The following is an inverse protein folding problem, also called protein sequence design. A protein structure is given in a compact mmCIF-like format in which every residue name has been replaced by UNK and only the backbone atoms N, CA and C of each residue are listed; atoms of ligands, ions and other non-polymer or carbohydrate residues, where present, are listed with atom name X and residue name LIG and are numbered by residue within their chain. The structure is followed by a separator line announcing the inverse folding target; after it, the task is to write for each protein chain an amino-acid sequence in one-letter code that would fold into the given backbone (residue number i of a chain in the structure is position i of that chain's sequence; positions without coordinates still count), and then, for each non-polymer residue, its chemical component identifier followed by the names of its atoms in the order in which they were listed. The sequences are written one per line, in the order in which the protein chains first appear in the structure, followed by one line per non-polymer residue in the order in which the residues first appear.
data_IF_074381131643
#
_entry.id   IF_074381131643
#
_cell.length_a   1.000
_cell.length_b   1.000
_cell.length_c   1.000
_cell.angle_alpha   90.00
_cell.angle_beta   90.00
_cell.angle_gamma   90.00
#
_symmetry.space_group_name_H-M   'P 1'
#
loop_
_entity.id
_entity.type
_entity.pdbx_description
1 polymer ?
#
# COMPACT_ATOMS: atom_id res chain seq x y z
N UNK A 1 25.60 -37.27 -12.12
CA UNK A 1 23.99 -36.33 -12.22
C UNK A 1 23.52 -36.38 -10.97
N UNK A 2 23.72 -34.97 -10.29
CA UNK A 2 23.19 -34.90 -9.05
C UNK A 2 21.80 -34.06 -9.07
N UNK A 3 20.99 -34.60 -8.48
CA UNK A 3 19.59 -33.80 -8.31
C UNK A 3 19.46 -32.74 -7.46
N UNK A 4 19.24 -31.54 -7.61
CA UNK A 4 19.13 -30.51 -6.72
C UNK A 4 18.26 -31.33 -5.87
N UNK A 5 18.58 -31.10 -4.04
CA UNK A 5 17.01 -31.11 -3.40
C UNK A 5 16.26 -29.52 -3.58
N UNK A 6 14.75 -29.87 -3.53
CA UNK A 6 13.56 -29.46 -3.58
C UNK A 6 13.81 -28.91 -1.85
N UNK A 7 13.92 -27.25 -1.87
CA UNK A 7 14.19 -26.83 -0.54
C UNK A 7 12.69 -25.79 -0.72
N UNK A 8 11.95 -26.90 0.03
CA UNK A 8 10.34 -26.63 0.56
C UNK A 8 10.25 -24.73 1.69
N UNK A 9 10.39 -23.60 0.97
CA UNK A 9 10.51 -22.50 1.71
C UNK A 9 9.04 -22.55 2.10
N UNK A 10 8.58 -22.90 3.31
CA UNK A 10 7.70 -22.50 4.26
C UNK A 10 7.59 -20.97 3.85
N UNK A 11 7.07 -20.36 3.15
CA UNK A 11 6.30 -18.92 3.12
C UNK A 11 5.86 -18.71 4.17
N UNK A 12 5.94 -18.89 5.59
CA UNK A 12 5.13 -17.89 6.83
C UNK A 12 4.80 -16.41 6.19
N UNK A 13 3.27 -16.30 5.96
CA UNK A 13 2.34 -15.20 5.70
C UNK A 13 2.60 -14.53 6.87
N UNK A 14 3.70 -13.61 7.48
CA UNK A 14 3.67 -12.81 8.32
C UNK A 14 2.42 -11.90 7.71
N UNK A 15 0.94 -12.13 8.31
CA UNK A 15 0.05 -11.42 8.44
C UNK A 15 0.57 -9.87 9.31
N UNK A 16 1.20 -9.23 8.50
CA UNK A 16 1.57 -7.49 8.99
C UNK A 16 0.23 -6.93 9.32
N UNK A 17 -0.97 -7.66 9.85
CA UNK A 17 -2.12 -6.68 10.60
C UNK A 17 -0.69 -5.59 11.24
N UNK A 18 -0.88 -4.36 11.15
CA UNK A 18 -0.31 -3.12 11.66
C UNK A 18 -1.37 -3.53 13.13
N UNK A 19 -0.34 -4.52 13.79
CA UNK A 19 -0.60 -4.09 15.63
C UNK A 19 -0.10 -3.00 16.01
N UNK A 20 -0.72 -1.85 15.91
CA UNK A 20 -0.10 -0.77 16.63
C UNK A 20 -0.68 -1.20 18.27
N UNK A 21 0.32 -1.95 18.80
CA UNK A 21 -0.14 -2.71 20.16
C UNK A 21 1.04 -1.89 21.20
N UNK A 22 0.28 -0.20 21.61
CA UNK A 22 1.04 0.30 22.00
C UNK A 22 1.87 -0.35 23.24
N UNK A 23 2.52 -0.96 23.36
CA UNK A 23 3.74 -1.33 24.16
C UNK A 23 3.61 -0.82 25.67
N UNK A 24 3.45 -1.70 26.81
CA UNK A 24 2.83 -1.05 28.19
C UNK A 24 3.67 0.48 28.58
N UNK A 25 2.95 1.18 28.77
CA UNK A 25 2.92 2.11 29.76
C UNK A 25 1.90 2.27 30.70
N UNK A 26 2.21 1.57 31.86
CA UNK A 26 0.92 1.98 32.82
C UNK A 26 0.50 3.38 33.10
N UNK A 27 -0.13 3.84 32.69
CA UNK A 27 -1.08 4.77 33.12
C UNK A 27 -2.28 4.23 33.95
N UNK A 28 -2.92 4.36 35.03
CA UNK A 28 -3.72 5.17 35.81
C UNK A 28 -5.22 4.65 34.70
N UNK A 29 -5.68 4.09 34.51
CA UNK A 29 -7.03 4.22 34.49
C UNK A 29 -7.76 2.69 34.71
N UNK A 30 -8.48 2.58 35.93
CA UNK A 30 -8.59 1.43 36.70
C UNK A 30 -10.38 1.04 36.17
N UNK A 31 -10.28 1.37 34.97
CA UNK A 31 -11.02 0.57 33.65
C UNK A 31 -10.29 -0.85 33.33
N UNK A 32 -11.59 -2.09 33.71
CA UNK A 32 -10.74 -3.20 33.05
C UNK A 32 -10.57 -3.20 31.65
N UNK A 33 -10.25 -3.87 31.11
CA UNK A 33 -9.80 -4.38 29.71
C UNK A 33 -11.31 -4.67 28.89
N UNK A 34 -11.49 -4.11 27.96
CA UNK A 34 -12.81 -4.07 27.41
C UNK A 34 -13.09 -5.37 26.72
N UNK A 35 -14.01 -5.94 26.86
CA UNK A 35 -14.34 -7.55 27.13
C UNK A 35 -14.85 -7.23 25.46
N UNK A 36 -14.50 -8.66 24.59
CA UNK A 36 -14.95 -8.86 22.86
C UNK A 36 -16.07 -8.63 22.63
N UNK A 37 -16.88 -8.75 23.53
CA UNK A 37 -18.14 -8.59 23.51
C UNK A 37 -18.52 -6.86 23.56
N UNK A 38 -18.28 -6.35 24.38
CA UNK A 38 -18.08 -5.00 24.57
C UNK A 38 -17.61 -4.26 23.19
N UNK A 39 -16.28 -4.76 22.25
CA UNK A 39 -15.46 -4.54 21.45
C UNK A 39 -16.66 -4.24 20.15
N UNK A 40 -17.30 -6.06 20.13
CA UNK A 40 -18.04 -6.44 18.83
C UNK A 40 -18.97 -5.59 19.16
N UNK A 41 -19.71 -5.17 20.19
CA UNK A 41 -21.03 -4.41 20.16
C UNK A 41 -20.84 -2.60 19.83
N UNK A 42 -19.62 -2.41 20.00
CA UNK A 42 -19.04 -1.07 19.81
C UNK A 42 -18.97 -1.20 18.46
N UNK A 43 -17.96 -1.94 17.77
CA UNK A 43 -17.66 -2.30 15.87
C UNK A 43 -19.48 -2.00 15.47
N UNK A 44 -20.18 -2.84 16.01
CA UNK A 44 -21.62 -3.08 14.94
C UNK A 44 -22.16 -1.74 15.04
N UNK A 45 -22.22 -0.54 15.64
CA UNK A 45 -22.38 0.55 15.78
C UNK A 45 -21.90 1.40 15.20
N UNK A 46 -20.52 0.88 14.37
CA UNK A 46 -20.37 1.86 13.23
C UNK A 46 -21.36 2.30 12.30
N UNK A 47 -21.18 3.08 11.45
CA UNK A 47 -22.40 3.61 10.52
C UNK A 47 -21.92 3.03 9.55
N UNK A 48 -20.44 3.26 8.30
CA UNK A 48 -19.90 2.70 7.24
C UNK A 48 -19.09 1.36 7.23
N UNK A 49 -20.08 0.61 6.41
CA UNK A 49 -20.24 -0.72 6.75
C UNK A 49 -19.01 -1.41 6.42
N UNK A 50 -17.59 -0.65 5.37
CA UNK A 50 -16.66 -1.12 5.24
C UNK A 50 -15.80 -0.92 6.78
N UNK A 51 -15.86 0.28 7.09
CA UNK A 51 -15.31 0.35 8.12
C UNK A 51 -15.53 -0.66 9.34
N UNK A 52 -17.01 -0.83 9.81
CA UNK A 52 -17.22 -2.06 10.46
C UNK A 52 -16.71 -3.14 10.09
N UNK A 53 -16.67 -3.51 8.60
CA UNK A 53 -16.28 -5.00 8.32
C UNK A 53 -15.09 -4.89 8.97
N UNK A 54 -13.60 -3.49 8.48
CA UNK A 54 -12.45 -3.87 9.38
C UNK A 54 -11.99 -4.49 11.05
N UNK A 55 -12.99 -3.60 11.27
CA UNK A 55 -12.99 -3.96 12.75
C UNK A 55 -13.38 -4.84 13.55
N UNK A 56 -14.25 -5.21 13.04
CA UNK A 56 -15.00 -7.04 13.36
C UNK A 56 -13.88 -7.98 12.71
N UNK A 57 -13.82 -7.44 11.53
CA UNK A 57 -12.09 -8.72 11.31
C UNK A 57 -11.17 -9.16 12.37
N UNK A 58 -10.25 -7.55 12.90
CA UNK A 58 -9.67 -7.55 13.67
C UNK A 58 -10.09 -8.18 14.56
N UNK A 59 -11.31 -7.82 15.55
CA UNK A 59 -12.04 -8.48 16.79
C UNK A 59 -12.11 -9.95 16.77
N UNK A 60 -12.75 -10.57 15.42
CA UNK A 60 -12.81 -11.99 15.37
C UNK A 60 -10.79 -12.65 15.19
N UNK A 61 -10.36 -12.47 14.39
CA UNK A 61 -9.08 -12.58 14.54
C UNK A 61 -8.41 -12.72 15.76
N UNK A 62 -8.65 -11.58 16.68
CA UNK A 62 -7.69 -11.62 18.00
C UNK A 62 -9.14 -12.54 19.31
N UNK A 63 -9.42 -12.73 18.89
CA UNK A 63 -10.69 -13.59 19.88
C UNK A 63 -10.12 -14.87 19.14
N UNK A 64 -10.09 -15.27 18.03
CA UNK A 64 -9.27 -17.15 17.28
C UNK A 64 -7.55 -17.12 17.89
N UNK A 65 -7.38 -16.04 18.32
CA UNK A 65 -5.75 -15.93 18.74
C UNK A 65 -5.62 -16.36 19.42
N UNK A 66 -6.64 -15.81 20.74
CA UNK A 66 -7.12 -16.21 22.12
C UNK A 66 -7.89 -17.62 22.35
N UNK A 67 -8.29 -18.33 21.76
CA UNK A 67 -8.77 -19.61 21.54
C UNK A 67 -10.47 -19.21 21.72
N UNK A 68 -10.95 -18.25 21.25
CA UNK A 68 -12.37 -17.95 21.37
C UNK A 68 -12.76 -18.64 19.98
N UNK A 69 -12.71 -19.58 19.61
CA UNK A 69 -13.36 -19.93 18.88
C UNK A 69 -14.75 -19.37 18.11
N UNK A 70 -15.77 -20.19 19.04
CA UNK A 70 -17.22 -19.65 19.23
C UNK A 70 -17.30 -18.02 18.48
N UNK A 71 -16.44 -17.75 19.70
CA UNK A 71 -16.88 -16.25 19.46
C UNK A 71 -16.10 -15.40 18.40
N UNK A 72 -14.80 -16.00 17.72
CA UNK A 72 -14.34 -15.71 16.57
C UNK A 72 -15.11 -15.60 14.66
N UNK A 73 -15.92 -16.99 15.16
CA UNK A 73 -16.59 -17.71 14.03
C UNK A 73 -17.86 -15.93 14.08
N UNK A 74 -18.67 -16.27 14.86
CA UNK A 74 -19.73 -15.56 15.10
C UNK A 74 -19.43 -13.86 15.01
N UNK A 75 -18.25 -13.39 15.31
CA UNK A 75 -17.42 -12.15 14.39
C UNK A 75 -16.96 -12.02 13.20
N UNK A 76 -16.42 -13.08 12.74
CA UNK A 76 -16.34 -13.44 11.40
C UNK A 76 -17.60 -12.97 10.33
N UNK A 77 -19.09 -13.87 11.14
CA UNK A 77 -20.29 -13.75 10.20
C UNK A 77 -20.57 -12.43 10.20
N UNK A 78 -20.67 -11.72 11.55
CA UNK A 78 -20.64 -10.24 11.56
C UNK A 78 -19.89 -9.49 10.26
N UNK A 79 -18.84 -9.82 10.51
CA UNK A 79 -17.88 -8.96 9.39
C UNK A 79 -18.63 -9.43 7.72
N UNK A 80 -18.59 -10.65 7.85
CA UNK A 80 -19.34 -10.79 5.82
C UNK A 80 -20.59 -10.21 5.74
N UNK A 81 -21.27 -10.26 6.76
CA UNK A 81 -22.54 -8.97 6.46
C UNK A 81 -22.07 -7.95 6.35
N UNK A 82 -21.24 -6.92 7.10
CA UNK A 82 -20.88 -5.93 7.29
C UNK A 82 -20.04 -5.36 5.81
N UNK A 83 -19.38 -6.55 5.32
CA UNK A 83 -18.60 -6.64 3.65
C UNK A 83 -20.18 -7.17 2.81
N UNK A 84 -21.29 -7.11 2.88
CA UNK A 84 -21.59 -7.37 2.13
C UNK A 84 -22.83 -6.21 2.09
N UNK A 85 -22.99 -5.42 3.27
CA UNK A 85 -23.83 -3.91 3.10
C UNK A 85 -22.60 -3.03 2.67
N UNK A 86 -21.28 -2.95 2.07
CA UNK A 86 -20.62 -1.97 1.24
C UNK A 86 -20.94 -1.97 0.09
N UNK A 87 -21.46 -0.78 -0.18
CA UNK A 87 -22.46 -0.25 -1.16
C UNK A 87 -21.42 0.02 -2.49
N UNK A 88 -19.81 0.43 -2.36
CA UNK A 88 -19.22 0.32 -3.27
C UNK A 88 -18.20 -0.77 -3.72
N UNK A 89 -18.48 -1.68 -5.38
CA UNK A 89 -17.62 -2.79 -5.38
C UNK A 89 -16.38 -3.07 -5.13
N UNK A 90 -15.59 -2.04 -5.47
CA UNK A 90 -13.90 -1.57 -4.52
C UNK A 90 -13.84 -2.05 -3.54
N UNK A 91 -14.83 -1.23 -2.69
CA UNK A 91 -14.42 -1.21 -1.07
C UNK A 91 -14.73 -2.75 -0.57
N UNK A 92 -16.05 -3.05 -1.07
CA UNK A 92 -16.92 -4.09 -1.16
C UNK A 92 -15.84 -5.71 -1.30
N UNK A 93 -15.35 -5.74 -2.45
CA UNK A 93 -13.73 -6.71 -2.78
C UNK A 93 -12.84 -6.10 -1.60
N UNK A 94 -12.00 -5.29 -1.38
CA UNK A 94 -11.21 -5.11 -0.54
C UNK A 94 -11.44 -5.28 0.68
N UNK A 95 -12.64 -5.14 1.11
CA UNK A 95 -13.60 -5.67 2.77
C UNK A 95 -13.42 -7.32 2.79
N UNK A 96 -13.98 -7.71 1.79
CA UNK A 96 -13.57 -9.15 1.38
C UNK A 96 -12.42 -9.91 1.22
N UNK A 97 -11.56 -9.30 0.76
CA UNK A 97 -9.86 -9.91 0.38
C UNK A 97 -9.76 -9.81 2.10
N UNK A 98 -9.65 -8.97 2.99
CA UNK A 98 -9.56 -8.50 4.14
C UNK A 98 -9.70 -10.01 4.88
N UNK A 99 -11.12 -10.28 4.87
CA UNK A 99 -11.80 -11.30 5.51
C UNK A 99 -11.04 -12.45 5.29
N UNK A 100 -10.85 -12.50 3.50
CA UNK A 100 -10.35 -13.65 3.10
C UNK A 100 -8.61 -14.17 4.01
N UNK A 101 -7.71 -12.82 3.90
CA UNK A 101 -6.72 -13.55 4.56
C UNK A 101 -6.45 -13.17 5.74
N UNK A 102 -7.49 -12.74 6.80
CA UNK A 102 -7.81 -12.59 8.25
C UNK A 102 -8.12 -14.52 8.32
N UNK A 103 -8.72 -15.29 7.24
CA UNK A 103 -9.36 -16.72 7.98
C UNK A 103 -8.25 -17.30 7.52
N UNK A 104 -7.61 -17.03 6.16
CA UNK A 104 -6.44 -17.97 5.93
C UNK A 104 -4.85 -18.07 7.05
N UNK A 105 -4.62 -16.41 7.43
CA UNK A 105 -3.82 -16.30 8.18
C UNK A 105 -4.10 -17.17 9.91
N UNK A 106 -5.51 -17.60 9.66
CA UNK A 106 -5.80 -18.74 11.12
C UNK A 106 -5.83 -20.15 10.53
N UNK A 107 -5.74 -20.74 9.64
CA UNK A 107 -5.61 -21.59 8.71
C UNK A 107 -7.30 -21.86 8.47
N UNK A 108 -8.04 -21.28 8.80
CA UNK A 108 -9.18 -21.68 8.27
C UNK A 108 -9.50 -21.07 6.41
N UNK A 109 -9.16 -22.53 6.43
CA UNK A 109 -9.00 -22.32 4.84
C UNK A 109 -10.59 -22.12 3.58
N UNK A 110 -11.31 -23.26 4.15
CA UNK A 110 -12.78 -23.10 3.90
C UNK A 110 -13.63 -21.86 4.09
N UNK A 111 -13.40 -21.04 4.86
CA UNK A 111 -14.07 -19.72 5.30
C UNK A 111 -13.66 -18.79 4.47
N UNK A 112 -12.09 -18.92 4.22
CA UNK A 112 -10.84 -17.95 3.52
C UNK A 112 -11.35 -17.81 1.92
N UNK A 113 -11.43 -19.08 1.40
CA UNK A 113 -12.05 -19.34 -0.33
C UNK A 113 -13.32 -18.79 -0.20
N UNK A 114 -14.46 -18.88 0.67
CA UNK A 114 -15.98 -18.31 0.68
C UNK A 114 -15.71 -16.56 0.24
N UNK A 115 -15.07 -16.43 1.18
CA UNK A 115 -14.39 -14.90 1.09
C UNK A 115 -13.68 -14.08 -0.16
N UNK A 116 -12.55 -15.17 -0.66
CA UNK A 116 -12.46 -14.31 -1.56
C UNK A 116 -12.71 -14.61 -2.96
N UNK A 117 -14.40 -15.84 -2.82
CA UNK A 117 -14.68 -16.18 -4.00
C UNK A 117 -16.04 -14.76 -4.61
N UNK A 118 -16.17 -14.31 -2.53
CA UNK A 118 -16.99 -13.17 -2.56
C UNK A 118 -16.80 -11.92 -3.25
N UNK A 119 -15.12 -11.67 -3.07
CA UNK A 119 -14.14 -10.73 -3.06
C UNK A 119 -14.40 -10.88 -4.63
N UNK A 120 -13.82 -11.50 -5.42
CA UNK A 120 -14.17 -11.44 -6.62
C UNK A 120 -15.67 -11.57 -7.37
N UNK A 121 -16.58 -12.16 -7.03
CA UNK A 121 -17.64 -11.33 -7.50
C UNK A 121 -17.97 -10.23 -7.20
N UNK A 122 -17.56 -9.38 -5.91
CA UNK A 122 -17.14 -7.96 -6.17
C UNK A 122 -16.67 -7.18 -6.78
N UNK A 123 -15.60 -7.65 -7.38
CA UNK A 123 -14.81 -7.35 -8.36
C UNK A 123 -15.20 -7.31 -9.92
N UNK A 124 -16.31 -8.21 -10.26
CA UNK A 124 -16.66 -8.52 -11.35
C UNK A 124 -17.81 -7.26 -11.56
N UNK A 125 -18.22 -6.27 -10.47
CA UNK A 125 -19.12 -5.64 -10.84
C UNK A 125 -18.15 -4.08 -11.11
N UNK A 126 -17.35 -3.55 -10.69
CA UNK A 126 -16.10 -2.63 -10.41
C UNK A 126 -16.56 -2.37 -12.65
N UNK A 127 -16.75 -1.26 -12.90
CA UNK A 127 -17.04 -0.96 -13.96
C UNK A 127 -15.57 -0.23 -14.87
N UNK A 128 -14.79 0.38 -13.86
CA UNK A 128 -13.79 1.21 -14.57
C UNK A 128 -12.51 0.58 -14.30
N UNK A 129 -11.48 0.69 -15.11
CA UNK A 129 -10.74 -0.17 -15.36
C UNK A 129 -9.12 -0.22 -14.38
N UNK A 130 -8.99 1.40 -13.80
CA UNK A 130 -8.27 1.23 -12.94
C UNK A 130 -8.04 0.43 -11.59
N UNK A 131 -9.75 0.86 -11.44
CA UNK A 131 -10.13 0.45 -9.75
C UNK A 131 -10.25 -1.12 -9.63
N UNK A 132 -10.60 -1.47 -11.04
CA UNK A 132 -10.55 -3.05 -11.66
C UNK A 132 -9.18 -3.29 -11.49
N UNK A 133 -8.41 -3.39 -11.89
CA UNK A 133 -6.74 -3.77 -12.19
C UNK A 133 -6.33 -3.77 -10.62
N UNK A 134 -6.56 -2.52 -9.52
CA UNK A 134 -5.86 -2.57 -8.68
C UNK A 134 -6.88 -3.54 -7.56
N UNK A 135 -7.93 -3.92 -7.84
CA UNK A 135 -8.85 -4.74 -7.24
C UNK A 135 -8.15 -6.56 -7.30
N UNK A 136 -8.13 -6.17 -8.49
CA UNK A 136 -7.35 -7.72 -8.74
C UNK A 136 -6.27 -8.07 -8.50
N UNK A 137 -5.29 -6.94 -8.37
CA UNK A 137 -3.95 -7.21 -8.14
C UNK A 137 -4.14 -7.36 -6.63
N UNK A 138 -4.77 -7.19 -5.71
CA UNK A 138 -5.07 -7.43 -3.88
C UNK A 138 -5.35 -8.84 -4.32
N UNK A 139 -6.48 -9.03 -4.90
CA UNK A 139 -7.03 -10.48 -5.30
C UNK A 139 -6.16 -11.58 -5.27
N UNK A 140 -5.16 -11.03 -6.95
CA UNK A 140 -4.21 -12.27 -6.32
C UNK A 140 -3.39 -12.43 -5.09
N UNK A 141 -2.89 -11.40 -4.70
CA UNK A 141 -2.03 -11.87 -3.45
C UNK A 141 -2.56 -12.54 -2.04
N UNK A 142 -4.30 -12.65 -2.25
CA UNK A 142 -4.95 -13.28 -1.67
C UNK A 142 -5.33 -15.03 -1.96
N UNK A 143 -4.73 -15.09 -3.07
CA UNK A 143 -5.48 -16.69 -4.24
C UNK A 143 -3.69 -16.82 -3.76
N UNK A 144 -2.33 -16.23 -3.74
CA UNK A 144 -1.25 -17.38 -3.65
C UNK A 144 -1.22 -17.30 -2.14
N UNK A 145 -1.55 -16.19 -1.21
CA UNK A 145 -1.42 -17.05 0.20
C UNK A 145 -2.30 -18.01 0.50
N UNK A 146 -3.04 -18.48 -0.47
CA UNK A 146 -4.22 -19.41 -0.21
C UNK A 146 -3.73 -20.69 -0.82
N UNK A 147 -2.33 -21.12 -1.56
CA UNK A 147 -1.84 -21.83 -2.69
C UNK A 147 -2.24 -21.97 -3.56
N UNK A 148 -3.09 -20.71 -4.34
CA UNK A 148 -3.44 -20.97 -5.41
C UNK A 148 -2.75 -19.87 -6.38
N UNK A 149 -1.25 -20.24 -6.63
CA UNK A 149 -0.25 -19.57 -7.07
C UNK A 149 -1.00 -19.38 -8.41
N UNK A 150 -1.44 -20.39 -9.54
CA UNK A 150 -1.81 -20.41 -10.91
C UNK A 150 -3.05 -19.12 -11.15
N UNK A 151 -3.93 -19.29 -10.37
CA UNK A 151 -5.05 -18.58 -10.35
C UNK A 151 -4.40 -16.56 -10.37
N UNK A 152 -3.42 -16.95 -9.11
CA UNK A 152 -3.01 -15.45 -8.90
C UNK A 152 -2.17 -15.03 -10.03
N UNK A 153 -1.62 -15.70 -10.51
CA UNK A 153 -0.69 -15.31 -11.99
C UNK A 153 -1.56 -14.86 -13.21
N UNK A 154 -2.62 -15.44 -13.03
CA UNK A 154 -3.65 -15.28 -14.14
C UNK A 154 -4.87 -13.96 -13.88
N UNK A 155 -5.07 -14.07 -12.48
CA UNK A 155 -5.42 -12.28 -12.17
C UNK A 155 -4.55 -11.14 -12.31
N UNK A 156 -3.19 -11.60 -12.17
CA UNK A 156 -2.21 -10.40 -12.47
C UNK A 156 -2.52 -9.96 -13.59
N UNK A 157 -2.22 -11.10 -14.58
CA UNK A 157 -2.34 -10.96 -15.84
C UNK A 157 -3.72 -9.77 -16.67
N UNK A 158 -4.69 -10.69 -16.34
CA UNK A 158 -5.92 -9.66 -16.52
C UNK A 158 -5.41 -8.28 -15.31
N UNK A 159 -5.27 -7.80 -14.99
CA UNK A 159 -4.99 -6.48 -14.51
C UNK A 159 -4.03 -5.87 -15.33
N UNK A 160 -2.66 -6.45 -15.82
CA UNK A 160 -1.74 -5.71 -16.85
C UNK A 160 -2.89 -5.62 -18.00
N UNK A 161 -3.25 -6.49 -18.71
CA UNK A 161 -4.23 -6.47 -19.72
C UNK A 161 -5.28 -5.00 -19.57
N UNK A 162 -6.12 -4.60 -18.21
CA UNK A 162 -6.48 -3.76 -18.32
C UNK A 162 -5.63 -2.24 -17.59
N UNK A 163 -4.36 -2.03 -17.47
CA UNK A 163 -3.69 -1.17 -16.92
C UNK A 163 -3.49 -0.40 -18.91
N UNK A 164 -3.19 -1.64 -19.51
CA UNK A 164 -2.83 -1.27 -21.29
C UNK A 164 -4.11 -0.58 -21.79
N UNK A 165 -5.53 -0.91 -21.33
CA UNK A 165 -6.76 0.31 -21.85
C UNK A 165 -6.76 1.43 -20.85
N UNK A 166 -6.45 1.40 -20.19
CA UNK A 166 -6.58 2.97 -19.21
C UNK A 166 -6.11 3.95 -20.28
N UNK A 167 -7.30 4.83 -19.88
CA UNK A 167 -7.84 6.26 -20.93
C UNK A 167 -7.83 7.49 -20.04
N UNK A 168 -7.41 8.54 -20.16
CA UNK A 168 -6.93 9.44 -19.62
C UNK A 168 -8.74 10.41 -19.76
N UNK A 169 -9.40 11.53 -18.74
CA UNK A 169 -10.30 11.92 -19.25
C UNK A 169 -10.67 12.77 -20.62
N UNK A 170 -9.51 12.61 -21.63
CA UNK A 170 -9.77 13.23 -22.94
C UNK A 170 -10.03 11.81 -23.75
N UNK A 171 -9.68 10.91 -23.23
CA UNK A 171 -9.67 9.48 -24.03
C UNK A 171 -8.60 9.52 -24.71
N UNK A 172 -7.41 9.62 -24.15
CA UNK A 172 -6.04 9.58 -24.90
C UNK A 172 -5.12 8.21 -24.10
N UNK A 173 -4.44 7.51 -24.36
CA UNK A 173 -3.72 7.09 -23.22
C UNK A 173 -3.33 7.26 -22.19
N UNK A 174 -3.86 7.26 -21.06
CA UNK A 174 -3.03 6.83 -19.76
C UNK A 174 -2.01 6.79 -19.66
N UNK A 175 -0.57 7.26 -19.86
CA UNK A 175 0.90 6.46 -20.12
C UNK A 175 1.00 6.93 -18.45
N UNK A 176 0.56 7.94 -17.73
CA UNK A 176 0.63 7.84 -16.08
C UNK A 176 0.26 6.81 -15.16
N UNK A 177 -1.28 6.85 -15.77
CA UNK A 177 -1.90 5.99 -14.55
C UNK A 177 -1.68 4.21 -15.25
N UNK A 178 -1.03 4.16 -16.09
CA UNK A 178 -1.09 2.76 -16.67
C UNK A 178 0.90 2.54 -15.92
N UNK A 179 1.59 3.45 -15.52
CA UNK A 179 2.75 3.53 -15.20
C UNK A 179 3.03 3.37 -13.67
N UNK A 180 1.57 3.93 -13.00
CA UNK A 180 1.93 3.46 -11.44
C UNK A 180 0.83 2.15 -11.30
N UNK A 181 0.49 1.76 -11.91
CA UNK A 181 -0.74 0.45 -11.86
C UNK A 181 0.32 -0.40 -12.32
N UNK A 182 1.51 -0.42 -13.26
CA UNK A 182 2.13 -1.58 -13.90
C UNK A 182 3.44 -1.59 -12.13
N UNK A 183 3.71 -0.10 -12.09
CA UNK A 183 4.57 -0.62 -10.95
C UNK A 183 3.83 -1.43 -9.48
N UNK A 184 2.50 -0.92 -9.46
CA UNK A 184 1.93 -1.80 -8.55
C UNK A 184 1.73 -3.12 -8.23
N UNK A 185 1.25 -3.08 -9.86
CA UNK A 185 1.60 -5.29 -9.97
C UNK A 185 2.91 -5.16 -10.09
N UNK A 186 4.25 -4.73 -9.98
CA UNK A 186 5.53 -5.52 -10.03
C UNK A 186 5.21 -5.65 -8.79
N UNK A 187 4.95 -4.82 -7.71
CA UNK A 187 4.85 -5.35 -6.31
C UNK A 187 4.07 -6.41 -6.20
N UNK A 188 2.86 -7.10 -6.34
CA UNK A 188 2.15 -7.67 -6.27
C UNK A 188 2.87 -9.42 -6.54
N UNK A 189 3.45 -9.20 -8.42
CA UNK A 189 4.13 -9.84 -8.36
C UNK A 189 5.51 -10.32 -7.71
N UNK A 190 6.07 -9.24 -7.21
CA UNK A 190 7.48 -9.95 -5.82
C UNK A 190 6.64 -10.50 -4.52
N UNK A 191 5.64 -10.40 -4.33
CA UNK A 191 5.18 -10.68 -3.23
C UNK A 191 4.83 -12.45 -3.50
N UNK A 192 4.21 -12.54 -4.79
CA UNK A 192 3.90 -13.88 -4.99
C UNK A 192 5.45 -14.85 -5.45
N UNK A 193 6.35 -13.81 -5.44
CA UNK A 193 7.86 -14.68 -5.82
C UNK A 193 8.41 -14.66 -7.33
N UNK A 194 7.42 -13.61 -7.88
CA UNK A 194 7.77 -13.78 -9.63
C UNK A 194 8.56 -12.71 -9.88
N UNK A 195 9.92 -12.87 -9.60
CA UNK A 195 10.99 -11.82 -9.93
C UNK A 195 10.92 -11.02 -11.10
N UNK A 196 10.86 -12.22 -12.20
CA UNK A 196 11.68 -11.65 -13.66
C UNK A 196 10.07 -10.78 -14.14
N UNK A 197 8.66 -11.55 -13.45
CA UNK A 197 7.45 -10.43 -13.80
C UNK A 197 7.33 -9.06 -12.83
N UNK A 198 7.91 -9.04 -11.95
CA UNK A 198 8.07 -8.00 -11.35
C UNK A 198 9.18 -7.02 -11.82
N UNK A 199 10.16 -7.25 -12.18
CA UNK A 199 11.61 -6.83 -13.15
C UNK A 199 10.37 -6.07 -14.34
N UNK A 200 10.05 -7.02 -15.23
CA UNK A 200 9.57 -6.68 -16.14
C UNK A 200 8.36 -5.34 -16.13
N UNK A 201 7.62 -5.42 -15.13
CA UNK A 201 6.29 -4.55 -15.03
C UNK A 201 6.65 -3.11 -14.52
N UNK A 202 8.12 -3.01 -13.94
CA UNK A 202 8.89 -2.14 -13.48
C UNK A 202 9.64 -1.27 -14.33
N UNK A 203 10.68 -2.05 -16.06
CA UNK A 203 10.32 -1.86 -16.35
C UNK A 203 10.17 -0.85 -17.71
N UNK A 204 8.66 -1.60 -18.11
CA UNK A 204 7.56 -0.98 -18.90
C UNK A 204 7.11 0.17 -17.83
N UNK A 205 7.21 0.46 -16.31
CA UNK A 205 6.93 1.91 -15.69
C UNK A 205 8.03 2.44 -16.05
N UNK A 206 8.72 2.14 -15.79
CA UNK A 206 10.40 3.30 -16.03
C UNK A 206 10.04 3.62 -17.68
N UNK A 207 9.98 3.13 -18.80
CA UNK A 207 9.62 3.65 -20.03
C UNK A 207 8.80 4.41 -20.44
N UNK A 208 7.54 3.97 -20.16
CA UNK A 208 6.09 5.44 -19.97
C UNK A 208 6.28 6.48 -18.73
N UNK A 209 7.17 6.27 -18.06
CA UNK A 209 7.51 7.72 -17.08
C UNK A 209 8.44 8.47 -17.63
N UNK A 210 9.44 7.99 -19.00
CA UNK A 210 9.92 8.92 -19.55
C UNK A 210 9.50 9.51 -20.54
N UNK A 211 8.15 8.93 -21.16
CA UNK A 211 7.41 9.78 -21.67
C UNK A 211 6.38 10.54 -21.46
N UNK A 212 6.52 11.23 -19.66
CA UNK A 212 5.41 12.31 -19.03
C UNK A 212 6.17 13.31 -19.62
N UNK A 213 5.23 14.17 -20.07
CA UNK A 213 6.01 15.55 -20.36
C UNK A 213 6.15 16.51 -19.25
N UNK A 214 4.88 16.14 -18.10
CA UNK A 214 4.95 17.52 -16.54
C UNK A 214 6.08 17.04 -15.47
N UNK A 215 6.80 17.49 -15.43
CA UNK A 215 8.08 17.15 -14.79
C UNK A 215 7.62 16.79 -13.23
N UNK A 216 6.22 17.66 -12.84
CA UNK A 216 6.03 17.15 -11.42
C UNK A 216 5.36 15.80 -11.10
N UNK A 217 4.57 15.28 -12.34
CA UNK A 217 4.11 14.16 -12.47
C UNK A 217 5.15 13.15 -12.96
N UNK A 218 6.12 13.25 -13.65
CA UNK A 218 6.98 12.40 -13.82
C UNK A 218 8.10 12.44 -12.70
N UNK A 219 8.68 13.24 -11.94
CA UNK A 219 8.71 13.03 -10.83
C UNK A 219 8.58 12.19 -9.77
N UNK A 220 6.62 12.34 -9.79
CA UNK A 220 5.90 11.85 -8.91
C UNK A 220 5.80 10.05 -9.65
N UNK A 221 5.64 9.80 -10.23
CA UNK A 221 6.09 8.46 -10.58
C UNK A 221 7.16 7.85 -10.54
N UNK A 222 8.51 8.80 -11.16
CA UNK A 222 9.94 7.77 -10.85
C UNK A 222 10.07 7.48 -9.45
N UNK A 223 10.06 8.68 -8.34
CA UNK A 223 9.65 8.23 -7.14
C UNK A 223 8.67 7.08 -6.60
N UNK A 224 7.90 7.00 -7.06
CA UNK A 224 6.88 5.82 -6.87
C UNK A 224 7.06 4.36 -7.02
N UNK A 225 7.77 4.62 -8.32
CA UNK A 225 8.80 3.43 -9.13
C UNK A 225 9.84 3.01 -8.42
N UNK A 226 10.75 4.19 -7.98
CA UNK A 226 11.71 3.59 -6.62
C UNK A 226 11.53 3.00 -5.74
N UNK A 227 10.32 3.72 -4.87
CA UNK A 227 9.93 3.00 -3.73
C UNK A 227 9.82 1.68 -4.04
N UNK A 228 9.02 1.32 -5.09
CA UNK A 228 8.55 0.39 -5.69
C UNK A 228 10.16 -0.92 -5.94
N UNK A 229 10.56 -0.30 -6.32
CA UNK A 229 11.78 -1.21 -7.04
C UNK A 229 12.59 -1.26 -5.74
N UNK A 230 12.92 -0.53 -4.18
CA UNK A 230 13.21 -0.77 -3.09
C UNK A 230 12.23 -1.96 -2.16
N UNK A 231 11.37 -2.24 -2.78
CA UNK A 231 10.81 -3.47 -2.15
C UNK A 231 10.63 -4.75 -2.87
N UNK A 232 10.96 -4.69 -4.26
CA UNK A 232 11.09 -5.41 -5.19
C UNK A 232 12.23 -6.20 -5.71
N UNK A 233 12.77 -5.16 -6.45
CA UNK A 233 14.38 -5.38 -6.19
C UNK A 233 15.89 -5.04 -5.61
N UNK A 234 16.53 -4.23 -5.67
CA UNK A 234 17.75 -3.77 -5.14
C UNK A 234 17.60 -2.58 -4.93
N UNK A 235 18.48 -2.21 -3.88
CA UNK A 235 18.27 -0.76 -3.14
C UNK A 235 19.09 0.06 -4.24
N UNK A 236 20.11 -0.31 -5.03
CA UNK A 236 20.86 -0.22 -6.00
C UNK A 236 20.11 0.69 -6.66
N UNK A 237 18.98 -0.49 -7.84
CA UNK A 237 18.42 0.46 -8.63
C UNK A 237 17.72 1.48 -8.08
N UNK A 238 16.81 1.43 -6.68
CA UNK A 238 15.88 2.37 -6.48
C UNK A 238 16.69 3.61 -5.92
N UNK A 239 17.73 3.61 -5.72
CA UNK A 239 18.66 4.55 -5.73
C UNK A 239 19.38 5.71 -7.10
N UNK A 240 19.25 4.59 -8.19
CA UNK A 240 19.07 5.47 -9.46
C UNK A 240 17.66 5.84 -9.60
N UNK A 241 16.79 5.15 -9.48
CA UNK A 241 15.58 5.61 -10.01
C UNK A 241 15.16 7.55 -8.66
N UNK A 242 15.92 7.49 -8.07
CA UNK A 242 15.30 7.95 -6.55
C UNK A 242 16.59 9.71 -7.00
N UNK A 243 17.11 9.36 -7.79
CA UNK A 243 18.27 10.14 -8.20
C UNK A 243 17.72 11.10 -9.18
N UNK A 244 17.40 10.10 -10.91
CA UNK A 244 16.55 10.73 -11.68
C UNK A 244 15.05 11.14 -11.44
N UNK A 245 14.42 11.23 -10.32
CA UNK A 245 13.28 11.35 -9.85
C UNK A 245 13.79 12.96 -9.13
N UNK A 246 14.99 12.93 -8.55
CA UNK A 246 15.51 14.31 -7.07
C UNK A 246 15.80 15.30 -8.85
N UNK A 247 16.53 15.32 -9.90
CA UNK A 247 17.16 15.63 -11.14
C UNK A 247 15.49 16.12 -11.56
N UNK A 248 14.67 15.11 -11.95
CA UNK A 248 13.60 15.76 -12.41
C UNK A 248 12.63 16.74 -11.52
N UNK A 249 12.74 16.56 -10.20
CA UNK A 249 12.20 17.52 -9.35
C UNK A 249 12.88 19.30 -9.40
N UNK A 250 14.16 19.17 -9.55
CA UNK A 250 14.80 20.48 -9.49
C UNK A 250 14.88 20.73 -10.65
N UNK A 251 14.19 20.40 -11.99
CA UNK A 251 13.77 20.83 -13.08
C UNK A 251 12.59 21.88 -13.25
N UNK A 252 11.52 21.25 -12.37
CA UNK A 252 10.29 22.31 -11.96
C UNK A 252 10.65 23.62 -11.81
N UNK A 253 10.05 25.02 -12.57
CA UNK A 253 10.28 25.75 -12.68
C UNK A 253 9.90 27.10 -11.68
N UNK A 254 8.16 25.92 -10.85
CA UNK A 254 7.60 26.92 -10.18
C UNK A 254 7.72 26.33 -8.50
N UNK A 255 8.65 27.11 -7.47
CA UNK A 255 9.12 26.87 -6.91
C UNK A 255 8.10 26.61 -5.25
N UNK A 256 6.98 27.05 -5.88
CA UNK A 256 6.00 26.58 -4.84
C UNK A 256 5.72 24.52 -5.15
N UNK A 257 5.69 24.02 -6.44
CA UNK A 257 5.53 23.27 -7.12
C UNK A 257 7.13 21.83 -6.87
N UNK A 258 8.04 22.34 -7.14
CA UNK A 258 9.59 21.74 -6.93
C UNK A 258 9.50 21.69 -5.36
N UNK A 259 9.49 22.53 -4.51
CA UNK A 259 9.05 21.88 -2.85
C UNK A 259 8.37 21.31 -2.45
N UNK A 260 7.34 21.18 -3.14
CA UNK A 260 6.15 20.25 -3.19
C UNK A 260 6.69 18.83 -3.50
N UNK A 261 7.18 18.74 -4.57
CA UNK A 261 8.12 17.24 -5.23
C UNK A 261 8.87 17.16 -5.09
N UNK A 262 10.06 17.86 -3.69
CA UNK A 262 11.08 17.33 -2.80
C UNK A 262 10.67 16.81 -1.61
N UNK A 263 9.58 17.77 -1.31
CA UNK A 263 9.48 16.67 -0.15
C UNK A 263 8.25 15.55 -0.13
N UNK A 264 7.92 15.29 -1.36
CA UNK A 264 7.31 14.03 -1.61
C UNK A 264 8.29 12.84 -1.86
N UNK A 265 9.03 13.21 -2.22
CA UNK A 265 10.54 12.12 -3.15
C UNK A 265 10.98 12.17 -1.28
N UNK A 266 11.26 13.00 -0.54
CA UNK A 266 11.54 12.84 0.77
C UNK A 266 10.65 12.05 1.73
N UNK A 267 9.41 11.59 1.39
CA UNK A 267 9.12 11.02 2.32
C UNK A 267 9.04 9.73 1.68
N UNK A 268 8.71 9.48 0.38
CA UNK A 268 9.64 8.65 0.02
C UNK A 268 10.73 7.39 0.19
N UNK A 269 11.73 8.52 0.23
CA UNK A 269 13.01 8.19 0.94
C UNK A 269 13.12 7.26 1.71
N UNK A 270 13.00 8.38 2.87
CA UNK A 270 12.28 7.97 4.23
C UNK A 270 11.44 6.43 4.71
N UNK A 271 10.38 5.88 3.82
CA UNK A 271 9.90 5.16 3.76
C UNK A 271 10.69 3.89 3.25
N UNK A 272 11.81 4.60 2.54
CA UNK A 272 12.69 3.46 1.95
C UNK A 272 14.13 3.17 2.75
N UNK A 273 14.17 3.45 3.91
CA UNK A 273 15.01 3.66 5.29
C UNK A 273 16.25 5.00 5.23
N UNK A 274 16.30 5.40 3.92
CA UNK A 274 17.34 6.59 3.64
C UNK A 274 16.99 7.91 3.87
N UNK A 275 17.15 7.78 5.66
CA UNK A 275 16.62 9.37 6.28
C UNK A 275 17.50 10.09 6.05
N UNK A 276 18.76 9.84 6.01
CA UNK A 276 19.87 10.98 5.89
C UNK A 276 19.55 11.86 4.45
N UNK A 277 19.12 11.07 3.59
CA UNK A 277 19.19 11.75 1.91
C UNK A 277 17.27 12.23 2.02
N UNK A 278 16.93 11.94 2.94
CA UNK A 278 15.10 12.19 3.33
C UNK A 278 15.62 13.63 3.84
N UNK A 279 16.40 14.01 5.16
CA UNK A 279 16.88 14.99 5.40
C UNK A 279 17.26 16.25 4.49
N UNK A 280 18.26 16.02 3.70
CA UNK A 280 19.01 16.31 2.80
C UNK A 280 17.72 16.88 1.95
N UNK A 281 16.99 15.92 1.65
CA UNK A 281 16.33 16.81 0.22
C UNK A 281 14.82 17.46 1.37
N UNK A 282 14.60 17.45 2.62
CA UNK A 282 13.51 18.40 3.40
C UNK A 282 14.26 19.97 3.49
N UNK A 283 16.25 19.63 3.44
CA UNK A 283 16.44 20.72 3.72
C UNK A 283 16.58 22.25 2.30
N UNK A 284 16.84 20.98 1.26
CA UNK A 284 16.71 21.37 -0.20
C UNK A 284 15.69 22.16 -0.46
N UNK A 285 14.04 21.38 0.48
CA UNK A 285 12.80 22.31 -0.28
C UNK A 285 12.36 22.97 1.19
N UNK A 286 13.04 23.20 1.91
CA UNK A 286 12.80 24.27 3.03
C UNK A 286 13.25 25.59 1.87
N UNK A 287 14.50 25.68 1.46
CA UNK A 287 15.44 26.42 1.05
C UNK A 287 14.54 26.86 -0.30
N UNK A 288 14.08 26.56 -1.29
CA UNK A 288 12.89 26.23 -1.96
C UNK A 288 11.41 26.90 -1.81
N UNK A 289 11.31 26.64 -0.84
CA UNK A 289 10.28 27.21 -0.19
C UNK A 289 9.83 28.36 -0.01
N UNK A 290 11.16 29.07 0.72
CA UNK A 290 11.41 30.49 1.13
C UNK A 290 11.71 31.22 -0.14
N UNK A 291 11.86 30.75 -1.46
CA UNK A 291 11.27 31.22 -2.82
C UNK A 291 10.17 31.87 -3.20
N UNK A 292 9.55 31.18 -2.81
CA UNK A 292 8.27 31.34 -3.70
C UNK A 292 7.32 33.19 -3.31
N UNK A 293 6.80 33.84 -4.40
CA UNK A 293 6.95 35.01 -4.05
C UNK A 293 5.48 35.42 -2.89
N UNK A 294 4.52 34.09 -3.64
CA UNK A 294 3.10 34.65 -2.68
C UNK A 294 3.45 34.51 -1.19
N UNK A 295 3.41 35.00 -0.12
CA UNK A 295 3.53 35.10 0.99
C UNK A 295 2.58 33.65 2.23
N UNK A 296 1.33 33.78 1.26
CA UNK A 296 0.42 32.50 1.44
C UNK A 296 0.72 31.22 1.41
N UNK A 297 1.26 30.92 0.15
CA UNK A 297 1.93 30.25 -0.76
C UNK A 297 3.07 29.57 -0.08
N UNK A 298 3.89 30.60 0.74
CA UNK A 298 5.38 30.14 0.90
C UNK A 298 5.10 29.80 2.32
N UNK A 299 4.26 30.69 3.27
CA UNK A 299 4.08 30.02 4.54
C UNK A 299 3.34 28.75 4.82
N UNK A 300 2.51 28.50 3.50
CA UNK A 300 2.21 26.89 3.67
C UNK A 300 3.15 25.97 3.25
N UNK A 301 3.73 26.82 2.09
CA UNK A 301 4.71 25.34 1.94
C UNK A 301 6.24 24.70 2.77
N UNK A 302 6.63 26.33 3.52
CA UNK A 302 7.58 26.24 4.40
C UNK A 302 6.41 25.00 5.74
N UNK A 303 5.62 25.68 6.40
CA UNK A 303 4.49 25.04 7.20
C UNK A 303 4.76 22.99 6.71
N UNK A 304 4.40 23.00 5.75
CA UNK A 304 4.20 21.71 5.34
C UNK A 304 5.70 21.15 5.52
N UNK A 305 6.70 21.63 5.09
CA UNK A 305 7.80 20.75 4.80
C UNK A 305 8.44 20.56 6.33
N UNK A 306 8.52 21.73 6.98
CA UNK A 306 8.92 21.58 8.25
C UNK A 306 8.41 20.74 9.32
N UNK A 307 6.56 20.49 9.01
CA UNK A 307 6.27 19.30 9.79
C UNK A 307 6.55 18.16 8.83
N UNK A 308 6.98 17.69 7.95
CA UNK A 308 7.58 16.46 7.57
C UNK A 308 9.16 16.72 8.22
N UNK A 309 9.91 17.37 8.14
CA UNK A 309 11.21 17.04 9.44
C UNK A 309 11.14 16.85 10.49
N UNK A 310 10.29 17.55 11.01
CA UNK A 310 9.38 16.69 12.69
C UNK A 310 8.76 15.55 12.59
N UNK A 311 8.71 14.96 11.76
CA UNK A 311 7.32 13.92 11.84
C UNK A 311 8.54 12.71 11.46
N UNK A 312 9.30 12.84 10.31
CA UNK A 312 9.94 11.77 9.61
C UNK A 312 11.71 11.19 10.82
N UNK A 313 11.68 9.94 10.84
CA UNK A 313 12.52 9.66 11.38
C UNK A 313 14.11 9.92 10.93
N UNK A 314 14.98 10.75 12.21
CA UNK A 314 16.35 11.03 12.55
C UNK A 314 17.18 10.26 11.46
N UNK A 315 17.74 10.77 10.88
CA UNK A 315 19.56 10.01 10.68
C UNK A 315 20.22 9.71 11.90
N UNK A 316 20.55 8.34 11.97
CA UNK A 316 21.34 7.54 12.66
C UNK A 316 22.62 8.37 12.74
N UNK A 317 22.77 9.29 14.33
CA UNK A 317 23.29 9.95 14.20
C UNK A 317 23.42 11.26 14.91
N UNK A 318 21.99 11.38 14.87
CA UNK A 318 21.79 12.95 15.44
C UNK A 318 21.06 12.80 16.22
N UNK A 319 21.52 12.54 17.84
CA UNK A 319 21.13 13.43 18.97
C UNK A 319 20.74 14.56 19.16
N UNK A 320 19.54 14.74 19.79
CA UNK A 320 19.27 16.26 19.93
C UNK A 320 20.13 17.03 20.79
N UNK A 321 20.67 18.14 20.25
CA UNK A 321 21.86 19.06 20.96
C UNK A 321 20.98 19.21 22.33
N UNK A 322 21.40 18.40 23.67
CA UNK A 322 20.54 18.97 25.00
C UNK A 322 21.56 20.38 24.82
#
# INVERSE_FOLDING_TARGET
MIRPRSALFFLRATLLLALAGCGGRSSESGKPPVSYRDQVAAAQKEPIPEVRAKKLIRIAYRQAKAQDEFGAEDTFDLAAKACRQTEDPSSRARAFALLAQAQAGLGNNTPAQRALDSAMKAAGLIKEPEPLARTLAKLAEVQGAQNDRAGALQTLKSAEELAGRLKDPDGNDDVFGRSLLLSTLAGSYHKLGEASEASRAIAAALELAKSVDDDLRQCELLGTIAATQHETASKDTAEHTFAAALETARQIETAHKKAYALADLAEKLSQCDSHAKAHEVLDEADLVAHQIPEADLQQQTVQKVRSLMGTLPKPKGQHPLQ
#
